data_IF_990783485005
#
_entry.id   IF_990783485005
#
_cell.length_a   1.000
_cell.length_b   1.000
_cell.length_c   1.000
_cell.angle_alpha   90.00
_cell.angle_beta   90.00
_cell.angle_gamma   90.00
#
_symmetry.space_group_name_H-M   'P 1'
#
loop_
_entity.id
_entity.type
_entity.pdbx_description
1 polymer ?
#
# COMPACT_ATOMS: atom_id res chain seq x y z
N UNK A 1 -40.08 77.20 -42.08
CA UNK A 1 -40.72 75.90 -43.28
C UNK A 1 -40.30 75.43 -43.67
N UNK A 2 -40.06 74.02 -44.22
CA UNK A 2 -39.39 72.86 -45.19
C UNK A 2 -38.01 72.75 -44.76
N UNK A 3 -37.67 71.55 -44.66
CA UNK A 3 -36.85 70.53 -44.84
C UNK A 3 -35.82 70.71 -46.20
N UNK A 4 -34.56 70.15 -45.95
CA UNK A 4 -34.10 69.10 -47.20
C UNK A 4 -32.83 68.77 -46.28
N UNK A 5 -32.83 67.16 -46.32
CA UNK A 5 -31.74 66.49 -45.93
C UNK A 5 -30.61 66.03 -46.84
N UNK A 6 -29.51 65.97 -46.29
CA UNK A 6 -28.55 64.46 -46.42
C UNK A 6 -27.20 64.49 -46.01
N UNK A 7 -26.45 63.61 -45.28
CA UNK A 7 -25.54 63.25 -45.29
C UNK A 7 -24.10 63.91 -44.68
N UNK A 8 -23.86 63.64 -43.65
CA UNK A 8 -22.32 63.20 -43.53
C UNK A 8 -21.83 61.83 -42.19
N UNK A 9 -21.63 60.95 -42.33
CA UNK A 9 -20.78 59.72 -41.17
C UNK A 9 -19.90 60.54 -40.43
N UNK A 10 -20.11 60.42 -39.31
CA UNK A 10 -18.89 59.62 -38.41
C UNK A 10 -19.61 59.02 -36.99
N UNK A 11 -18.59 57.90 -36.69
CA UNK A 11 -18.53 56.35 -35.88
C UNK A 11 -18.72 57.47 -33.66
N UNK A 12 -19.79 56.42 -33.38
CA UNK A 12 -18.50 55.64 -31.93
C UNK A 12 -19.39 55.28 -31.15
N UNK A 13 -19.16 53.47 -32.00
CA UNK A 13 -19.78 52.77 -30.86
C UNK A 13 -18.54 52.08 -30.23
N UNK A 14 -18.90 52.07 -29.26
CA UNK A 14 -17.89 51.89 -27.44
C UNK A 14 -18.21 50.44 -27.33
N UNK A 15 -17.04 49.76 -27.81
CA UNK A 15 -16.82 48.48 -27.88
C UNK A 15 -16.14 48.65 -26.48
N UNK A 16 -16.73 47.34 -25.40
CA UNK A 16 -16.26 47.44 -24.54
C UNK A 16 -15.14 45.84 -24.84
N UNK A 17 -14.18 45.79 -25.53
CA UNK A 17 -12.84 44.97 -25.41
C UNK A 17 -12.47 44.42 -23.66
N UNK A 18 -13.25 43.50 -23.32
CA UNK A 18 -13.15 42.84 -21.99
C UNK A 18 -11.55 41.96 -22.72
N UNK A 19 -10.35 42.86 -21.50
CA UNK A 19 -9.68 41.92 -22.06
C UNK A 19 -9.18 40.34 -21.08
N UNK A 20 -9.97 39.47 -22.10
CA UNK A 20 -9.68 38.29 -21.81
C UNK A 20 -8.06 37.96 -21.44
N UNK A 21 -7.53 38.07 -20.72
CA UNK A 21 -6.73 37.40 -20.32
C UNK A 21 -5.70 36.36 -21.19
N UNK A 22 -5.09 36.04 -21.39
CA UNK A 22 -4.76 34.90 -21.97
C UNK A 22 -4.82 33.56 -20.93
N UNK A 23 -5.95 32.79 -21.07
CA UNK A 23 -5.73 31.23 -20.81
C UNK A 23 -4.64 30.61 -21.27
N UNK A 24 -4.40 30.77 -20.46
CA UNK A 24 -3.01 29.51 -20.79
C UNK A 24 -3.56 28.97 -21.05
N UNK A 25 -3.75 28.16 -22.36
CA UNK A 25 -3.48 26.67 -22.67
C UNK A 25 -3.25 25.58 -22.12
N UNK A 26 -4.00 24.70 -21.41
CA UNK A 26 -3.54 23.34 -20.90
C UNK A 26 -2.67 22.82 -21.74
N UNK A 27 -1.39 22.29 -21.34
CA UNK A 27 -0.79 21.12 -22.12
C UNK A 27 -1.15 19.69 -21.55
N UNK A 28 -1.59 18.82 -22.00
CA UNK A 28 -2.27 17.59 -21.51
C UNK A 28 -1.17 16.43 -21.88
N UNK A 29 -0.20 16.87 -23.01
CA UNK A 29 0.65 16.05 -23.10
C UNK A 29 1.97 16.17 -22.15
N UNK A 30 2.33 17.76 -21.78
CA UNK A 30 3.56 17.29 -20.80
C UNK A 30 3.05 17.21 -19.90
N UNK A 31 1.42 17.38 -19.33
CA UNK A 31 1.22 16.76 -18.10
C UNK A 31 1.15 15.09 -17.68
N UNK A 32 0.67 14.68 -19.02
CA UNK A 32 0.76 13.16 -18.91
C UNK A 32 2.62 12.98 -19.09
N UNK A 33 3.18 13.22 -19.22
CA UNK A 33 4.79 13.26 -19.04
C UNK A 33 5.09 13.04 -17.35
N UNK A 34 4.84 14.51 -17.14
CA UNK A 34 5.02 14.39 -15.47
C UNK A 34 4.29 13.52 -14.69
N UNK A 35 3.09 13.25 -15.18
CA UNK A 35 2.72 11.77 -14.30
C UNK A 35 3.62 10.49 -14.77
N UNK A 36 4.07 10.35 -15.82
CA UNK A 36 5.16 9.43 -15.81
C UNK A 36 5.73 9.37 -15.17
N UNK A 37 6.63 10.68 -15.12
CA UNK A 37 8.00 10.47 -14.25
C UNK A 37 7.49 10.56 -13.03
N UNK A 38 6.40 11.04 -12.41
CA UNK A 38 6.27 11.18 -11.06
C UNK A 38 5.70 9.68 -10.29
N UNK A 39 5.48 8.23 -11.37
CA UNK A 39 5.14 7.33 -11.10
C UNK A 39 6.10 6.41 -11.40
N UNK A 40 7.67 6.89 -12.54
CA UNK A 40 8.42 5.89 -12.50
C UNK A 40 9.53 6.05 -11.10
N UNK A 41 9.92 7.11 -10.06
CA UNK A 41 10.21 6.81 -9.54
C UNK A 41 9.73 6.14 -8.61
N UNK A 42 8.71 4.93 -8.79
CA UNK A 42 8.31 3.82 -7.92
C UNK A 42 8.22 2.53 -8.70
N UNK A 43 8.64 2.72 -9.74
CA UNK A 43 8.97 1.27 -10.77
C UNK A 43 7.53 1.61 -11.95
N UNK A 44 6.59 2.62 -11.82
CA UNK A 44 5.40 2.47 -12.80
C UNK A 44 6.11 3.20 -14.00
N UNK A 45 5.64 2.30 -15.27
CA UNK A 45 5.73 3.37 -16.38
C UNK A 45 4.75 3.43 -16.95
N UNK A 46 4.16 4.60 -17.29
CA UNK A 46 3.13 5.10 -17.86
C UNK A 46 2.94 5.48 -19.49
N UNK A 47 2.81 5.33 -20.39
CA UNK A 47 2.47 5.51 -22.13
C UNK A 47 1.02 5.86 -22.44
N UNK A 48 1.34 6.69 -23.26
CA UNK A 48 -0.06 7.19 -23.76
C UNK A 48 0.60 7.41 -25.15
N UNK A 49 -0.53 7.50 -26.37
CA UNK A 49 -0.96 7.87 -27.36
C UNK A 49 -0.95 9.41 -27.61
N UNK A 50 -1.66 9.87 -26.90
CA UNK A 50 -2.27 11.53 -27.63
C UNK A 50 -2.52 11.90 -25.90
N UNK A 51 -2.96 12.74 -26.00
CA UNK A 51 -3.52 13.57 -24.58
C UNK A 51 -4.27 15.15 -25.55
N UNK A 52 -5.52 15.24 -25.13
CA UNK A 52 -6.41 16.29 -25.98
C UNK A 52 -7.11 16.97 -24.92
N UNK A 53 -7.49 18.56 -25.16
CA UNK A 53 -7.58 19.34 -24.12
C UNK A 53 -8.99 19.70 -24.51
N UNK A 54 -9.64 19.67 -23.91
CA UNK A 54 -11.03 20.82 -23.92
C UNK A 54 -11.32 21.24 -22.85
N UNK A 55 -10.99 22.36 -22.66
CA UNK A 55 -11.08 23.50 -21.59
C UNK A 55 -10.57 23.16 -20.41
N UNK A 56 -11.13 22.57 -19.11
CA UNK A 56 -10.28 22.41 -18.15
C UNK A 56 -10.21 20.67 -17.85
N UNK A 57 -10.96 19.88 -19.15
CA UNK A 57 -10.59 18.41 -19.11
C UNK A 57 -9.42 17.58 -19.81
N UNK A 58 -8.17 16.76 -19.57
CA UNK A 58 -7.51 16.22 -20.44
C UNK A 58 -7.94 14.97 -20.72
N UNK A 59 -8.09 14.62 -21.97
CA UNK A 59 -8.33 12.95 -22.15
C UNK A 59 -7.03 12.70 -22.49
N UNK A 60 -6.56 11.46 -22.18
CA UNK A 60 -5.07 10.84 -22.49
C UNK A 60 -5.53 9.20 -23.27
N UNK A 61 -5.32 8.62 -24.66
CA UNK A 61 -5.95 8.11 -25.28
C UNK A 61 -4.88 6.76 -25.32
N UNK A 62 -5.09 5.70 -25.33
CA UNK A 62 -3.91 4.75 -25.73
C UNK A 62 -2.81 4.62 -24.71
N UNK A 63 -3.49 4.39 -23.42
CA UNK A 63 -2.83 4.78 -21.86
C UNK A 63 -2.82 3.20 -21.48
N UNK A 64 -1.01 3.09 -21.29
CA UNK A 64 -0.53 1.78 -21.22
C UNK A 64 0.18 1.63 -19.84
N UNK A 65 0.01 0.77 -18.87
CA UNK A 65 0.65 0.90 -17.58
C UNK A 65 1.82 -0.58 -17.44
N UNK A 66 2.61 -0.25 -17.09
CA UNK A 66 4.06 -1.37 -17.20
C UNK A 66 5.13 -1.04 -15.71
N UNK A 67 5.37 -1.94 -15.45
CA UNK A 67 6.24 -1.99 -14.59
C UNK A 67 8.15 -2.32 -14.47
N UNK A 68 8.77 -1.17 -14.90
CA UNK A 68 9.78 -0.96 -15.21
C UNK A 68 10.74 -2.31 -14.75
N UNK A 69 10.90 -3.51 -13.89
CA UNK A 69 10.88 -4.74 -13.58
C UNK A 69 10.48 -5.95 -14.52
N UNK A 70 9.66 -5.46 -15.08
CA UNK A 70 8.86 -6.70 -16.37
C UNK A 70 8.62 -5.85 -17.11
N UNK A 71 9.95 -5.72 -18.36
CA UNK A 71 9.59 -5.19 -19.41
C UNK A 71 8.50 -6.14 -20.31
N UNK A 72 7.80 -5.20 -20.91
CA UNK A 72 6.94 -6.09 -21.69
C UNK A 72 5.82 -6.37 -21.89
N UNK A 73 5.59 -6.60 -20.21
CA UNK A 73 4.31 -6.33 -19.55
C UNK A 73 3.53 -5.51 -19.58
N UNK A 74 2.55 -5.52 -20.58
CA UNK A 74 1.68 -3.95 -20.22
C UNK A 74 0.45 -3.92 -19.74
N UNK A 75 -0.08 -3.40 -18.87
CA UNK A 75 -1.50 -3.66 -19.15
C UNK A 75 -2.13 -2.16 -19.85
N UNK A 76 -3.03 -3.00 -20.60
CA UNK A 76 -3.85 -1.22 -21.66
C UNK A 76 -5.00 -0.84 -21.26
N UNK A 77 -4.69 0.17 -20.33
CA UNK A 77 -5.62 1.13 -20.05
C UNK A 77 -6.81 1.49 -20.44
N UNK A 78 -6.40 1.92 -21.81
CA UNK A 78 -7.25 2.41 -22.73
C UNK A 78 -7.53 4.18 -22.82
N UNK A 79 -8.06 4.70 -21.95
CA UNK A 79 -8.57 6.06 -22.05
C UNK A 79 -8.50 6.44 -20.78
N UNK A 80 -7.52 7.43 -20.20
CA UNK A 80 -8.11 7.97 -19.17
C UNK A 80 -8.82 9.79 -18.98
N UNK A 81 -9.29 10.16 -18.35
CA UNK A 81 -10.19 11.58 -18.09
C UNK A 81 -9.66 12.20 -17.03
N UNK A 82 -9.29 13.43 -17.22
CA UNK A 82 -9.04 14.00 -16.27
C UNK A 82 -9.54 15.30 -16.11
N UNK A 83 -10.21 15.86 -15.22
CA UNK A 83 -10.83 16.43 -15.32
C UNK A 83 -10.84 18.10 -14.11
N UNK A 84 -10.98 18.91 -14.19
CA UNK A 84 -10.54 20.03 -13.45
C UNK A 84 -9.62 20.40 -13.50
N UNK A 85 -8.76 20.19 -14.58
CA UNK A 85 -7.24 20.15 -14.23
C UNK A 85 -6.86 22.30 -14.65
N UNK A 86 -5.97 21.49 -13.79
CA UNK A 86 -5.63 23.63 -13.44
C UNK A 86 -4.08 23.23 -13.22
N UNK A 87 -3.16 23.60 -14.05
CA UNK A 87 -1.63 24.37 -13.43
C UNK A 87 -1.19 24.76 -12.31
N UNK A 88 -0.42 24.46 -11.63
CA UNK A 88 -0.08 24.63 -10.30
C UNK A 88 1.10 25.36 -10.32
N UNK A 89 1.51 26.20 -9.30
CA UNK A 89 2.50 27.38 -9.66
C UNK A 89 3.42 26.55 -9.54
N UNK A 90 4.65 27.15 -10.61
CA UNK A 90 5.89 26.03 -11.29
C UNK A 90 5.80 25.21 -12.22
N UNK A 91 4.47 24.98 -12.88
CA UNK A 91 4.80 24.10 -13.50
C UNK A 91 3.91 23.33 -13.49
N UNK A 92 3.57 22.65 -12.04
CA UNK A 92 2.81 21.41 -12.23
C UNK A 92 1.21 21.09 -12.43
N UNK A 93 0.45 20.04 -12.13
CA UNK A 93 -1.03 19.74 -12.58
C UNK A 93 -1.18 19.59 -11.10
N UNK A 94 -2.96 19.70 -11.02
CA UNK A 94 -4.14 19.23 -10.32
C UNK A 94 -4.80 18.90 -11.25
N UNK A 95 -5.59 17.52 -10.91
CA UNK A 95 -6.60 17.57 -11.36
C UNK A 95 -7.68 17.23 -10.62
N UNK A 96 -8.89 17.21 -10.43
CA UNK A 96 -10.25 17.27 -9.47
C UNK A 96 -10.37 15.52 -9.45
N UNK A 97 -10.88 15.45 -10.28
CA UNK A 97 -11.20 13.70 -11.14
C UNK A 97 -10.39 13.18 -11.81
N UNK A 98 -9.84 11.87 -12.11
CA UNK A 98 -9.12 11.35 -13.01
C UNK A 98 -10.16 9.77 -13.23
N UNK A 99 -11.14 9.87 -13.98
CA UNK A 99 -11.87 8.47 -14.18
C UNK A 99 -11.17 7.51 -15.18
N UNK A 100 -10.92 6.34 -14.47
CA UNK A 100 -10.84 5.17 -15.93
C UNK A 100 -11.98 4.46 -16.37
N UNK A 101 -11.66 3.88 -17.67
CA UNK A 101 -12.85 2.69 -18.21
C UNK A 101 -12.91 1.78 -16.99
N UNK A 102 -13.88 1.10 -17.66
CA UNK A 102 -13.69 -0.46 -17.02
C UNK A 102 -13.38 -0.77 -17.48
N UNK A 103 -12.53 -1.89 -16.39
CA UNK A 103 -11.13 -2.51 -17.35
C UNK A 103 -12.28 -4.55 -17.39
N UNK A 104 -12.26 -4.96 -18.52
CA UNK A 104 -12.50 -6.03 -19.08
C UNK A 104 -12.09 -6.91 -19.52
N UNK A 105 -11.18 -8.01 -19.25
CA UNK A 105 -9.85 -8.22 -20.07
C UNK A 105 -10.45 -9.70 -19.90
N UNK A 106 -10.65 -10.76 -20.85
CA UNK A 106 -10.07 -12.07 -21.08
C UNK A 106 -9.31 -12.32 -21.61
N UNK A 107 -8.76 -13.69 -21.21
CA UNK A 107 -7.50 -14.38 -21.67
C UNK A 107 -7.35 -16.12 -21.78
N UNK A 108 -7.29 -16.90 -22.95
CA UNK A 108 -7.66 -18.08 -22.92
C UNK A 108 -9.09 -18.77 -21.65
N UNK A 109 -8.60 -19.21 -20.37
CA UNK A 109 -9.92 -19.36 -19.12
C UNK A 109 -10.38 -18.99 -18.39
N UNK A 110 -9.92 -17.45 -18.35
CA UNK A 110 -9.57 -16.38 -16.99
C UNK A 110 -9.97 -15.03 -17.77
N UNK A 111 -10.91 -14.24 -17.10
CA UNK A 111 -11.51 -12.80 -16.74
C UNK A 111 -11.08 -12.23 -15.92
N UNK A 112 -10.76 -11.29 -16.10
CA UNK A 112 -10.75 -10.27 -15.22
C UNK A 112 -11.31 -8.79 -15.51
N UNK A 113 -12.20 -8.06 -14.67
CA UNK A 113 -12.66 -6.83 -14.44
C UNK A 113 -12.54 -6.23 -13.25
N UNK A 114 -12.51 -5.06 -13.28
CA UNK A 114 -12.59 -3.88 -12.18
C UNK A 114 -13.26 -2.37 -12.98
N UNK A 115 -14.06 -1.86 -11.98
CA UNK A 115 -14.99 -0.97 -12.57
C UNK A 115 -15.30 -0.21 -11.85
N UNK A 116 -15.75 1.34 -12.23
CA UNK A 116 -15.50 2.34 -11.29
C UNK A 116 -14.25 2.52 -10.58
N UNK A 117 -12.84 2.82 -11.34
CA UNK A 117 -12.28 3.35 -10.82
C UNK A 117 -11.91 4.35 -11.22
N UNK A 118 -11.72 5.07 -9.72
CA UNK A 118 -11.17 6.89 -9.59
C UNK A 118 -10.46 7.41 -8.92
N UNK A 119 -9.69 8.33 -9.25
CA UNK A 119 -8.87 9.30 -8.03
C UNK A 119 -9.01 10.57 -8.38
N UNK A 120 -9.03 11.08 -6.88
CA UNK A 120 -9.50 12.21 -6.64
C UNK A 120 -8.32 13.50 -6.14
N UNK A 121 -8.44 14.64 -6.60
CA UNK A 121 -7.39 15.63 -5.85
C UNK A 121 -6.40 14.85 -6.74
N UNK A 122 -6.03 14.28 -7.57
CA UNK A 122 -4.50 14.40 -8.24
C UNK A 122 -3.81 15.45 -7.98
N UNK A 123 -2.26 14.99 -7.65
CA UNK A 123 -1.12 16.28 -8.12
C UNK A 123 -0.06 15.94 -8.34
N UNK A 124 0.18 16.28 -9.78
CA UNK A 124 1.18 15.95 -10.39
C UNK A 124 1.99 17.13 -9.98
N UNK A 125 3.34 16.54 -9.48
CA UNK A 125 4.28 17.76 -9.69
C UNK A 125 5.16 18.29 -10.76
N UNK A 126 6.10 19.55 -10.77
CA UNK A 126 6.41 20.23 -11.91
C UNK A 126 7.80 19.13 -12.18
N UNK A 127 8.23 18.79 -10.66
CA UNK A 127 9.71 18.03 -10.68
C UNK A 127 9.76 17.01 -9.72
N UNK A 128 9.53 15.84 -10.13
CA UNK A 128 9.28 14.31 -9.51
C UNK A 128 10.99 14.09 -9.37
N UNK A 129 11.74 14.80 -9.40
CA UNK A 129 13.26 14.70 -9.06
C UNK A 129 13.96 15.52 -7.70
N UNK A 130 12.93 16.40 -7.39
CA UNK A 130 13.22 17.10 -6.01
C UNK A 130 13.36 16.43 -5.16
N UNK A 131 13.33 17.26 -4.58
CA UNK A 131 12.96 17.07 -2.43
C UNK A 131 12.52 17.46 -1.73
N UNK A 132 11.07 18.03 -2.11
CA UNK A 132 10.04 18.57 -1.00
C UNK A 132 9.22 18.06 -1.14
N UNK A 133 7.52 18.41 -0.84
CA UNK A 133 6.26 17.56 -0.84
C UNK A 133 5.52 18.03 -1.73
N UNK A 134 6.02 18.84 -2.49
CA UNK A 134 5.85 19.32 -4.03
C UNK A 134 6.21 19.01 -5.03
N UNK A 135 7.22 18.00 -4.67
CA UNK A 135 7.78 16.78 -5.79
C UNK A 135 7.42 15.39 -5.69
N UNK A 136 6.14 15.14 -5.00
CA UNK A 136 5.33 13.86 -4.61
C UNK A 136 4.11 14.21 -5.57
N UNK A 137 4.34 13.00 -6.12
CA UNK A 137 2.75 12.53 -6.88
C UNK A 137 1.66 12.26 -5.37
N UNK A 138 0.41 13.44 -5.65
CA UNK A 138 -0.16 12.66 -4.35
C UNK A 138 -2.07 13.17 -4.77
N UNK A 139 -2.72 12.06 -3.90
CA UNK A 139 -3.57 12.01 -4.12
C UNK A 139 -4.70 12.47 -2.98
N UNK A 140 -5.77 12.95 -3.04
CA UNK A 140 -6.70 13.19 -1.81
C UNK A 140 -7.69 11.13 -1.62
N UNK A 141 -8.29 11.04 -2.90
CA UNK A 141 -9.10 9.69 -2.96
C UNK A 141 -8.73 8.57 -3.63
N UNK A 142 -8.84 7.34 -3.93
CA UNK A 142 -8.88 6.17 -4.62
C UNK A 142 -9.81 5.68 -4.30
N UNK A 143 -10.10 5.24 -5.48
CA UNK A 143 -11.54 4.39 -5.03
C UNK A 143 -11.63 3.52 -6.28
N UNK A 144 -12.12 2.05 -6.06
CA UNK A 144 -12.17 1.54 -7.28
C UNK A 144 -13.95 0.57 -6.69
N UNK A 145 -14.61 0.29 -7.96
CA UNK A 145 -16.08 -0.25 -7.69
C UNK A 145 -15.62 -1.81 -7.70
N UNK A 146 -16.68 -3.07 -8.13
CA UNK A 146 -16.24 -4.19 -7.59
C UNK A 146 -14.83 -5.15 -8.80
N UNK A 147 -14.17 -5.90 -8.14
CA UNK A 147 -13.11 -6.27 -8.77
C UNK A 147 -13.33 -7.75 -8.66
N UNK A 148 -13.12 -8.52 -9.72
CA UNK A 148 -13.25 -9.67 -10.17
C UNK A 148 -12.46 -10.57 -10.56
N UNK A 149 -12.59 -11.53 -10.41
CA UNK A 149 -11.48 -13.15 -11.41
C UNK A 149 -12.51 -14.22 -11.39
N UNK A 150 -12.88 -14.68 -12.55
CA UNK A 150 -13.55 -15.58 -13.41
C UNK A 150 -12.24 -16.54 -13.63
N UNK A 151 -12.44 -17.68 -13.47
CA UNK A 151 -11.43 -19.07 -14.21
C UNK A 151 -12.19 -20.08 -14.72
N UNK A 152 -12.41 -20.57 -15.61
CA UNK A 152 -13.54 -21.30 -16.42
C UNK A 152 -15.05 -21.42 -16.44
N UNK A 153 -15.38 -19.85 -16.36
CA UNK A 153 -16.84 -19.36 -16.05
C UNK A 153 -17.20 -19.63 -14.52
N UNK A 154 -16.36 -19.95 -13.48
CA UNK A 154 -16.24 -19.65 -12.00
C UNK A 154 -15.57 -18.28 -11.52
N UNK A 155 -16.16 -17.72 -10.60
CA UNK A 155 -15.85 -16.68 -9.77
C UNK A 155 -14.75 -16.86 -9.07
N UNK A 156 -13.51 -17.23 -8.93
CA UNK A 156 -12.30 -17.49 -7.68
C UNK A 156 -12.08 -16.28 -6.75
N UNK A 157 -12.25 -15.35 -7.07
CA UNK A 157 -11.61 -14.23 -6.43
C UNK A 157 -12.57 -13.10 -6.93
N UNK A 158 -13.21 -12.09 -5.58
CA UNK A 158 -13.90 -10.99 -5.58
C UNK A 158 -13.12 -9.87 -4.31
N UNK A 159 -13.56 -8.66 -5.03
CA UNK A 159 -13.47 -8.15 -3.95
C UNK A 159 -14.29 -6.60 -4.20
N UNK A 160 -15.40 -6.22 -3.09
CA UNK A 160 -16.85 -5.42 -3.64
C UNK A 160 -16.19 -3.87 -3.80
N UNK A 161 -15.16 -2.81 -3.33
CA UNK A 161 -14.65 -2.37 -3.56
C UNK A 161 -12.96 -1.76 -2.74
N UNK A 162 -12.35 -0.69 -3.12
CA UNK A 162 -10.76 -0.34 -2.61
C UNK A 162 -11.66 1.29 -2.09
N UNK A 163 -11.38 1.42 -1.36
CA UNK A 163 -11.22 3.20 -0.78
C UNK A 163 -9.85 3.10 -0.48
N UNK A 164 -9.11 4.39 -0.49
CA UNK A 164 -7.86 4.38 0.14
C UNK A 164 -7.94 6.33 -0.18
N UNK A 165 -7.49 7.26 1.33
CA UNK A 165 -7.38 8.46 1.52
C UNK A 165 -6.38 8.75 1.97
N UNK A 166 -6.08 10.34 1.51
CA UNK A 166 -4.59 10.59 1.92
C UNK A 166 -4.92 11.81 2.42
N UNK A 167 -4.67 12.59 3.48
CA UNK A 167 -5.42 13.81 4.08
C UNK A 167 -3.97 14.48 4.41
N UNK A 168 -3.61 15.87 4.00
CA UNK A 168 -2.73 16.04 4.52
C UNK A 168 -2.92 17.20 5.62
N UNK A 169 -1.87 16.84 7.15
CA UNK A 169 -2.22 17.33 8.08
C UNK A 169 -0.77 18.26 8.76
N UNK A 170 -0.85 18.90 9.78
CA UNK A 170 0.32 19.74 9.59
C UNK A 170 1.93 19.29 10.25
N UNK A 171 2.54 19.29 8.89
CA UNK A 171 3.81 18.65 8.89
C UNK A 171 3.66 17.25 8.45
N UNK A 172 3.05 16.44 7.94
CA UNK A 172 2.68 14.98 7.43
C UNK A 172 1.34 15.13 6.69
N UNK A 173 1.03 13.94 6.87
CA UNK A 173 -0.11 12.88 5.86
C UNK A 173 -0.54 11.93 6.99
N UNK A 174 -1.91 11.92 7.12
CA UNK A 174 -2.52 10.75 7.83
C UNK A 174 -3.29 9.94 6.32
N UNK A 175 -3.23 8.72 6.55
CA UNK A 175 -4.24 7.51 5.27
C UNK A 175 -4.81 6.57 5.90
N UNK A 176 -5.72 6.57 5.28
CA UNK A 176 -6.22 5.23 5.35
C UNK A 176 -6.89 4.58 4.21
N UNK A 177 -6.87 3.21 4.30
CA UNK A 177 -7.28 2.07 3.04
C UNK A 177 -8.37 1.72 3.18
N UNK A 178 -9.03 0.86 2.99
CA UNK A 178 -10.32 -0.24 3.28
C UNK A 178 -10.39 -0.94 1.77
N UNK A 179 -10.33 -2.63 1.98
CA UNK A 179 -10.60 -3.61 0.81
C UNK A 179 -12.04 -4.26 1.45
N UNK A 180 -13.00 -3.74 1.23
CA UNK A 180 -14.19 -4.11 1.38
C UNK A 180 -14.70 -5.60 0.64
N UNK A 181 -15.18 -6.46 1.26
CA UNK A 181 -16.05 -7.52 0.78
C UNK A 181 -14.75 -8.46 -0.14
N UNK A 182 -13.94 -8.58 0.61
CA UNK A 182 -13.16 -9.88 -0.40
C UNK A 182 -13.25 -11.20 -0.25
N UNK A 183 -13.87 -11.72 -1.17
CA UNK A 183 -14.03 -13.33 -1.41
C UNK A 183 -13.25 -13.90 -2.62
N UNK A 184 -12.70 -15.10 -2.09
CA UNK A 184 -12.15 -16.51 -2.39
C UNK A 184 -12.86 -17.65 -2.30
N UNK A 185 -12.54 -18.71 -3.37
CA UNK A 185 -13.18 -19.52 -4.14
C UNK A 185 -12.16 -20.37 -3.96
N UNK A 186 -11.47 -21.33 -2.89
CA UNK A 186 -10.83 -22.31 -2.77
C UNK A 186 -10.88 -23.75 -3.30
N UNK A 187 -12.01 -24.13 -3.32
CA UNK A 187 -12.86 -24.99 -4.44
C UNK A 187 -12.32 -25.65 -5.34
N UNK A 188 -11.61 -24.51 -6.20
CA UNK A 188 -10.90 -25.01 -7.10
C UNK A 188 -9.46 -25.07 -6.84
N UNK A 189 -8.44 -25.50 -5.96
CA UNK A 189 -7.62 -25.75 -5.72
C UNK A 189 -7.04 -27.38 -5.80
N UNK A 190 -6.63 -27.57 -7.27
CA UNK A 190 -6.33 -29.12 -7.23
C UNK A 190 -4.87 -29.81 -6.61
N UNK A 191 -3.99 -29.08 -6.18
CA UNK A 191 -3.59 -29.69 -5.58
C UNK A 191 -3.85 -30.42 -3.96
N UNK A 192 -3.23 -31.65 -3.63
CA UNK A 192 -4.44 -32.87 -2.89
C UNK A 192 -3.86 -32.73 -1.14
N UNK A 193 -2.85 -32.05 -1.42
CA UNK A 193 -2.15 -31.87 -0.35
C UNK A 193 -3.19 -30.40 0.39
N UNK A 194 -3.47 -29.14 -0.50
CA UNK A 194 -3.81 -28.11 -0.15
C UNK A 194 -5.53 -28.56 -0.52
N UNK A 195 -5.75 -28.92 -0.88
CA UNK A 195 -7.35 -29.62 -1.14
C UNK A 195 -8.02 -30.20 0.62
N UNK A 196 -6.54 -30.85 1.15
CA UNK A 196 -6.93 -31.57 2.36
C UNK A 196 -7.01 -30.47 3.71
N UNK A 197 -5.88 -29.42 3.57
CA UNK A 197 -6.35 -28.71 4.52
C UNK A 197 -7.30 -27.87 4.46
N UNK A 198 -7.31 -27.52 3.13
CA UNK A 198 -8.88 -26.19 2.80
C UNK A 198 -10.15 -27.09 3.88
N UNK A 199 -10.34 -28.17 3.13
CA UNK A 199 -11.49 -29.37 3.67
C UNK A 199 -11.39 -29.44 5.39
N UNK A 200 -10.19 -29.47 5.46
CA UNK A 200 -9.89 -29.50 6.92
C UNK A 200 -10.05 -28.70 7.94
N UNK A 201 -10.13 -27.51 7.37
CA UNK A 201 -9.78 -25.83 8.47
C UNK A 201 -11.19 -25.49 7.53
N UNK A 202 -12.01 -25.94 7.44
CA UNK A 202 -13.40 -24.90 6.70
C UNK A 202 -12.70 -23.82 5.78
N UNK A 203 -12.00 -23.95 5.25
CA UNK A 203 -11.42 -22.47 3.86
C UNK A 203 -11.52 -22.80 2.80
N UNK A 204 -12.98 -23.39 2.47
CA UNK A 204 -13.65 -23.52 1.11
C UNK A 204 -13.81 -22.32 0.49
N UNK A 205 -14.13 -21.63 0.96
CA UNK A 205 -14.84 -19.57 1.05
C UNK A 205 -13.72 -18.93 1.65
N UNK A 206 -13.06 -18.03 1.23
CA UNK A 206 -12.45 -16.52 2.54
C UNK A 206 -13.50 -15.69 2.31
N UNK A 207 -13.55 -14.78 3.29
CA UNK A 207 -15.19 -13.62 2.97
C UNK A 207 -14.43 -13.19 4.58
N UNK A 208 -13.62 -11.55 3.93
CA UNK A 208 -13.06 -10.71 4.58
C UNK A 208 -13.08 -9.49 4.19
N UNK A 209 -11.93 -8.68 4.94
CA UNK A 209 -11.96 -6.92 4.91
C UNK A 209 -10.42 -7.15 5.01
N UNK A 210 -9.99 -5.70 4.84
CA UNK A 210 -8.80 -5.73 4.52
C UNK A 210 -8.44 -4.03 5.27
N UNK A 211 -8.35 -3.56 6.28
CA UNK A 211 -7.94 -2.24 6.96
C UNK A 211 -6.39 -1.39 6.69
N UNK A 212 -6.12 -0.66 6.74
CA UNK A 212 -5.17 0.13 7.16
C UNK A 212 -5.57 1.68 7.76
N UNK A 213 -4.68 1.96 8.38
CA UNK A 213 -4.47 3.21 8.76
C UNK A 213 -3.14 4.20 9.37
N UNK A 214 -2.50 5.02 9.15
CA UNK A 214 -1.65 5.39 9.73
C UNK A 214 -1.40 7.02 9.41
N UNK A 215 -0.36 7.35 9.89
CA UNK A 215 0.25 8.74 9.56
C UNK A 215 1.65 8.70 9.21
N UNK A 216 2.22 9.85 8.87
CA UNK A 216 3.75 10.08 8.00
C UNK A 216 3.82 11.69 8.09
N UNK A 217 4.93 11.88 9.13
CA UNK A 217 5.53 13.68 9.25
C UNK A 217 7.13 13.57 8.86
N UNK A 218 6.73 14.35 8.32
CA UNK A 218 7.83 14.67 6.90
C UNK A 218 9.32 15.00 7.26
N UNK A 219 8.82 16.14 8.59
CA UNK A 219 10.47 16.38 9.01
C UNK A 219 10.96 15.38 9.82
N UNK A 220 10.04 14.49 10.90
CA UNK A 220 10.92 13.36 11.65
C UNK A 220 11.09 12.08 11.15
N UNK A 221 10.44 12.10 9.54
CA UNK A 221 10.19 10.67 8.72
C UNK A 221 9.74 9.69 9.37
N UNK A 222 8.53 10.10 10.47
CA UNK A 222 7.89 9.33 11.48
C UNK A 222 6.93 8.71 10.70
N UNK A 223 6.85 6.92 10.73
CA UNK A 223 5.88 6.67 9.93
C UNK A 223 5.50 6.01 10.90
N UNK A 224 3.93 5.98 11.40
CA UNK A 224 2.90 5.11 12.59
C UNK A 224 1.80 4.20 11.13
N UNK A 225 2.37 3.18 11.84
CA UNK A 225 0.79 2.47 10.80
C UNK A 225 0.43 1.84 12.51
N UNK A 226 -1.08 2.43 12.35
CA UNK A 226 -1.82 2.28 13.69
C UNK A 226 -2.06 1.34 13.33
N UNK A 227 -3.12 0.65 12.30
CA UNK A 227 -3.73 -0.30 12.00
C UNK A 227 -3.43 -0.65 10.69
N UNK A 228 -3.01 -2.25 10.18
CA UNK A 228 -3.25 -3.21 9.16
C UNK A 228 -3.54 -4.55 9.21
N UNK A 229 -4.87 -4.45 9.46
CA UNK A 229 -5.64 -5.57 10.20
C UNK A 229 -6.57 -6.30 8.57
N UNK A 230 -6.06 -7.86 9.37
CA UNK A 230 -7.02 -8.63 8.28
C UNK A 230 -8.05 -9.77 8.71
N UNK A 231 -9.21 -9.35 8.67
CA UNK A 231 -10.20 -9.52 9.17
C UNK A 231 -10.80 -10.59 8.27
N UNK A 232 -11.27 -11.69 8.85
CA UNK A 232 -11.19 -13.50 7.98
C UNK A 232 -12.21 -13.55 8.90
N UNK A 233 -13.85 -13.91 8.39
CA UNK A 233 -14.84 -14.96 8.88
C UNK A 233 -14.37 -16.23 8.90
N UNK A 234 -14.76 -16.52 10.12
CA UNK A 234 -14.35 -18.26 10.64
C UNK A 234 -12.74 -18.77 10.74
N UNK A 235 -12.33 -17.06 10.49
CA UNK A 235 -10.93 -17.55 11.00
C UNK A 235 -10.36 -16.35 12.30
N UNK A 236 -10.12 -15.29 11.65
CA UNK A 236 -10.12 -14.24 13.05
C UNK A 236 -9.59 -12.94 12.35
N UNK A 237 -8.59 -12.43 13.48
CA UNK A 237 -8.53 -10.96 12.60
C UNK A 237 -6.92 -10.87 12.97
N UNK A 238 -5.67 -10.46 11.80
CA UNK A 238 -4.73 -10.23 12.17
C UNK A 238 -4.65 -9.00 11.84
N UNK A 239 -3.96 -8.16 13.11
CA UNK A 239 -3.83 -6.86 13.06
C UNK A 239 -2.03 -6.46 13.33
N UNK A 240 -1.77 -5.67 12.74
CA UNK A 240 -0.21 -5.46 12.91
C UNK A 240 -0.27 -4.12 12.89
N UNK A 241 0.67 -3.56 14.52
CA UNK A 241 0.84 -1.88 14.08
C UNK A 241 2.29 -1.57 14.27
N UNK A 242 2.96 -1.11 13.62
CA UNK A 242 4.50 -0.52 13.64
C UNK A 242 4.67 1.29 13.76
N UNK A 243 5.48 1.29 14.10
CA UNK A 243 5.85 3.25 14.82
C UNK A 243 7.87 2.81 14.63
N UNK A 244 8.26 3.33 13.72
CA UNK A 244 9.74 3.85 13.34
C UNK A 244 9.73 5.36 12.85
N UNK A 245 10.78 5.88 12.87
CA UNK A 245 10.99 7.18 12.49
C UNK A 245 12.51 7.29 11.67
N UNK A 246 12.68 8.52 10.64
CA UNK A 246 14.01 8.49 9.86
C UNK A 246 13.73 8.35 8.37
N UNK A 247 12.32 7.93 8.25
CA UNK A 247 11.88 7.93 6.82
C UNK A 247 11.24 9.19 6.17
N UNK A 248 12.47 10.21 6.24
CA UNK A 248 12.66 11.43 5.52
C UNK A 248 12.24 10.95 4.15
N UNK A 249 12.40 12.48 3.59
CA UNK A 249 12.13 12.69 1.99
C UNK A 249 13.65 12.66 1.43
N UNK A 250 14.68 12.68 2.06
CA UNK A 250 15.82 12.30 1.91
C UNK A 250 16.30 10.74 1.84
N UNK A 251 16.16 10.07 2.74
CA UNK A 251 15.83 8.10 3.00
C UNK A 251 15.14 8.16 1.64
N UNK A 252 13.94 8.65 1.47
CA UNK A 252 12.98 7.40 0.29
C UNK A 252 14.16 8.07 -1.28
N UNK A 253 14.62 9.38 -1.52
CA UNK A 253 15.53 9.78 -2.59
C UNK A 253 16.71 8.70 -2.46
N UNK A 254 17.30 8.87 -1.59
CA UNK A 254 18.49 7.54 -1.58
C UNK A 254 17.86 6.20 -1.45
N UNK A 255 16.98 5.79 -1.03
CA UNK A 255 16.85 4.15 -1.13
C UNK A 255 16.11 4.27 -3.13
N UNK A 256 15.45 5.39 -3.55
CA UNK A 256 15.13 5.19 -5.09
C UNK A 256 16.51 5.23 -5.46
N UNK A 257 17.62 5.59 -5.42
CA UNK A 257 18.72 6.20 -6.15
C UNK A 257 19.58 5.29 -6.30
N UNK A 258 19.72 4.19 -4.64
CA UNK A 258 20.47 3.12 -4.99
C UNK A 258 19.58 1.86 -5.63
N UNK A 259 18.19 2.03 -5.62
CA UNK A 259 17.54 1.23 -6.38
C UNK A 259 18.09 1.23 -7.75
N UNK A 260 17.88 2.35 -8.56
CA UNK A 260 18.23 2.88 -9.56
C UNK A 260 19.36 2.26 -10.17
N UNK A 261 20.31 2.64 -9.13
CA UNK A 261 21.73 2.32 -10.14
C UNK A 261 22.34 1.34 -9.76
N UNK A 262 21.91 -0.01 -8.99
CA UNK A 262 21.66 -1.25 -9.39
C UNK A 262 20.79 -2.04 -10.27
N UNK A 263 19.98 -1.50 -10.58
CA UNK A 263 19.00 -1.52 -11.76
C UNK A 263 19.65 -1.54 -13.18
N UNK A 264 20.39 -0.26 -12.86
CA UNK A 264 21.01 0.05 -14.48
C UNK A 264 22.97 -0.42 -15.04
N UNK A 265 22.70 -1.27 -13.23
CA UNK A 265 24.35 -1.97 -13.63
C UNK A 265 24.02 -3.29 -14.38
N UNK A 266 24.63 -3.75 -15.37
CA UNK A 266 24.86 -4.44 -15.93
C UNK A 266 25.52 -5.71 -15.08
N UNK A 267 26.43 -5.43 -14.21
CA UNK A 267 26.63 -6.47 -13.57
C UNK A 267 26.20 -6.62 -12.37
N UNK A 268 25.24 -7.26 -12.15
CA UNK A 268 24.07 -7.88 -11.44
C UNK A 268 24.32 -8.51 -10.05
N UNK A 269 26.39 -8.91 -9.40
CA UNK A 269 26.68 -8.87 -8.46
C UNK A 269 27.10 -8.02 -7.76
N UNK A 270 28.07 -7.39 -8.48
CA UNK A 270 28.62 -5.69 -8.36
C UNK A 270 27.73 -5.05 -7.79
N UNK A 271 26.24 -4.79 -8.40
CA UNK A 271 25.31 -3.83 -8.06
C UNK A 271 24.59 -4.62 -6.74
N UNK A 272 24.30 -5.96 -6.84
CA UNK A 272 23.59 -6.36 -5.21
C UNK A 272 24.60 -5.52 -4.21
N UNK A 273 26.20 -6.43 -4.06
CA UNK A 273 26.93 -5.72 -3.15
C UNK A 273 26.72 -4.39 -2.77
N UNK A 274 26.76 -3.51 -3.90
CA UNK A 274 26.60 -1.90 -3.84
C UNK A 274 25.64 -1.38 -3.31
N UNK A 275 23.98 -2.11 -3.89
CA UNK A 275 22.70 -1.70 -2.90
C UNK A 275 22.64 -2.39 -1.49
N UNK A 276 23.40 -3.71 -1.22
CA UNK A 276 23.81 -3.82 0.08
C UNK A 276 24.32 -3.14 1.08
N UNK A 277 25.45 -2.77 0.78
CA UNK A 277 26.18 -0.99 1.41
C UNK A 277 25.24 0.27 1.52
N UNK A 278 24.89 0.47 0.24
CA UNK A 278 23.81 1.54 0.88
C UNK A 278 22.60 1.48 1.59
N UNK A 279 22.10 0.13 1.13
CA UNK A 279 20.83 -0.14 2.35
C UNK A 279 21.33 -0.05 3.70
N UNK A 280 22.68 -0.95 4.03
CA UNK A 280 23.50 -0.70 5.60
C UNK A 280 23.32 0.90 5.63
N UNK A 281 24.21 1.45 4.89
CA UNK A 281 24.05 2.66 5.23
C UNK A 281 22.45 3.63 6.04
N UNK A 282 21.65 3.44 4.75
CA UNK A 282 20.26 3.66 5.08
C UNK A 282 19.65 3.36 6.03
N UNK A 283 19.70 2.25 6.67
CA UNK A 283 19.60 1.61 7.81
C UNK A 283 19.71 2.09 9.10
N UNK A 284 21.01 3.05 8.84
CA UNK A 284 21.79 3.73 10.12
C UNK A 284 20.67 4.39 10.28
N UNK A 285 19.75 5.77 9.51
CA UNK A 285 19.01 6.57 9.45
C UNK A 285 17.55 5.99 10.39
N UNK A 286 17.40 4.87 10.31
CA UNK A 286 15.75 4.40 11.01
C UNK A 286 16.06 4.00 12.58
N UNK A 287 15.29 4.78 13.22
CA UNK A 287 14.89 4.52 15.20
C UNK A 287 13.25 3.56 14.66
N UNK A 288 13.79 2.60 15.56
CA UNK A 288 12.73 1.67 15.78
C UNK A 288 11.70 2.54 17.30
N UNK A 289 10.55 2.67 17.30
CA UNK A 289 9.67 3.03 18.25
C UNK A 289 8.56 1.95 19.05
N UNK A 290 8.00 1.31 18.34
CA UNK A 290 6.91 0.18 18.72
C UNK A 290 7.17 -0.41 17.43
N UNK A 291 6.00 -2.07 18.03
CA UNK A 291 5.53 -3.20 16.95
C UNK A 291 4.34 -3.78 17.86
N UNK A 292 3.49 -3.99 17.00
CA UNK A 292 2.38 -4.64 17.73
C UNK A 292 2.48 -6.00 16.60
N UNK A 293 1.93 -7.03 16.92
CA UNK A 293 1.52 -8.30 16.09
C UNK A 293 0.22 -8.75 17.31
N UNK A 294 -1.34 -8.51 16.89
CA UNK A 294 -2.37 -9.07 17.31
C UNK A 294 -3.28 -10.10 16.66
N UNK A 295 -3.43 -11.23 17.33
CA UNK A 295 -4.40 -12.01 16.77
C UNK A 295 -5.35 -12.14 17.08
N UNK A 296 -6.54 -11.82 16.82
CA UNK A 296 -7.82 -12.41 17.61
C UNK A 296 -8.88 -13.75 16.66
N UNK A 297 -8.56 -14.58 17.67
CA UNK A 297 -9.23 -15.69 16.73
C UNK A 297 -10.57 -15.91 16.60
N UNK A 298 -11.11 -16.53 15.36
CA UNK A 298 -12.67 -16.49 14.79
C UNK A 298 -12.73 -18.17 14.63
N UNK A 299 -12.03 -19.08 15.23
CA UNK A 299 -12.29 -20.17 15.47
C UNK A 299 -11.01 -21.12 14.46
N UNK A 300 -10.07 -20.48 13.93
CA UNK A 300 -9.05 -21.19 13.14
C UNK A 300 -8.47 -21.96 13.89
N UNK A 301 -8.11 -21.79 14.87
CA UNK A 301 -6.62 -22.01 16.09
C UNK A 301 -6.92 -23.38 16.16
N UNK A 302 -8.50 -23.86 16.55
CA UNK A 302 -8.72 -25.30 17.21
C UNK A 302 -8.90 -26.10 15.81
N UNK A 303 -9.30 -25.86 14.76
CA UNK A 303 -9.31 -26.33 13.86
C UNK A 303 -7.48 -26.48 13.10
N UNK A 304 -6.70 -25.92 13.41
CA UNK A 304 -4.96 -25.76 12.72
C UNK A 304 -4.57 -26.89 13.91
N UNK A 305 -4.82 -26.62 15.07
CA UNK A 305 -4.61 -27.98 15.86
C UNK A 305 -5.10 -29.28 15.60
N UNK A 306 -6.64 -29.42 15.25
CA UNK A 306 -6.56 -30.86 15.07
C UNK A 306 -6.66 -31.02 13.59
N UNK A 307 -6.20 -30.73 12.57
CA UNK A 307 -5.69 -31.07 11.67
C UNK A 307 -4.14 -31.42 11.83
N UNK A 308 -3.66 -30.31 12.50
CA UNK A 308 -1.88 -30.67 12.76
C UNK A 308 -1.61 -31.80 13.42
N UNK A 309 -2.65 -32.28 14.51
CA UNK A 309 -2.69 -33.38 15.35
C UNK A 309 -2.95 -34.44 14.49
N UNK A 310 -4.14 -34.27 13.65
CA UNK A 310 -4.48 -35.68 13.00
C UNK A 310 -2.62 -35.90 12.01
N UNK A 311 -2.38 -34.92 11.46
CA UNK A 311 -1.40 -35.07 10.59
C UNK A 311 0.26 -36.18 11.26
N UNK A 312 0.24 -35.71 12.97
CA UNK A 312 0.92 -36.75 13.45
C UNK A 312 0.21 -37.89 14.50
N UNK A 313 -0.97 -38.29 13.77
CA UNK A 313 -1.62 -39.20 14.57
C UNK A 313 -1.86 -39.10 16.41
N UNK A 314 -1.98 -37.65 16.63
CA UNK A 314 -2.81 -37.18 17.96
C UNK A 314 -3.49 -36.90 17.66
N UNK A 315 -4.28 -36.22 18.62
CA UNK A 315 -5.81 -35.63 18.69
C UNK A 315 -5.15 -33.63 18.85
N UNK A 316 -6.00 -32.97 18.19
CA UNK A 316 -5.45 -31.29 18.44
C UNK A 316 -5.15 -31.09 19.83
N UNK A 317 -5.80 -31.49 20.80
CA UNK A 317 -5.93 -32.19 22.33
C UNK A 317 -4.59 -31.88 22.72
N UNK A 318 -4.22 -33.46 22.01
CA UNK A 318 -2.74 -34.07 22.61
C UNK A 318 -1.80 -32.90 22.41
N UNK A 319 -2.21 -32.27 20.85
CA UNK A 319 -0.44 -31.34 20.83
C UNK A 319 -0.55 -30.61 21.17
N UNK A 320 -1.88 -29.94 21.36
CA UNK A 320 -2.00 -28.56 22.47
C UNK A 320 -1.84 -28.66 23.87
N UNK A 321 -1.46 -30.02 24.73
CA UNK A 321 -0.81 -30.42 26.19
C UNK A 321 0.76 -30.30 25.42
N UNK A 322 1.37 -30.69 24.28
CA UNK A 322 2.59 -31.16 23.67
C UNK A 322 2.95 -29.66 23.71
N UNK A 323 2.51 -28.45 22.89
CA UNK A 323 3.02 -27.46 22.85
C UNK A 323 3.13 -26.97 24.13
N UNK A 324 2.09 -26.88 25.44
CA UNK A 324 2.05 -26.12 26.64
C UNK A 324 3.62 -26.55 27.50
N UNK A 325 3.55 -27.77 27.38
CA UNK A 325 4.99 -28.70 27.44
C UNK A 325 6.40 -28.27 27.13
N UNK A 326 5.95 -27.79 25.41
CA UNK A 326 7.27 -27.66 24.87
C UNK A 326 8.20 -26.20 24.70
N UNK A 327 6.81 -25.04 24.47
CA UNK A 327 6.88 -24.03 23.93
C UNK A 327 8.09 -23.86 25.45
N UNK A 328 7.92 -23.93 26.87
CA UNK A 328 8.52 -23.35 27.78
C UNK A 328 10.50 -23.99 27.61
N UNK A 329 10.24 -24.97 27.27
CA UNK A 329 11.68 -25.47 26.91
C UNK A 329 12.37 -24.66 25.90
N UNK A 330 11.69 -24.51 24.65
CA UNK A 330 12.14 -23.99 23.57
C UNK A 330 12.93 -22.48 24.08
N UNK A 331 11.58 -21.80 24.69
CA UNK A 331 12.09 -20.59 25.35
C UNK A 331 13.58 -20.63 26.27
N UNK A 332 13.25 -21.75 27.32
CA UNK A 332 14.98 -21.99 27.79
C UNK A 332 16.10 -21.45 27.31
N UNK A 333 16.00 -21.95 26.12
CA UNK A 333 17.16 -22.21 25.28
C UNK A 333 17.62 -20.61 24.99
N UNK A 334 16.65 -19.49 25.27
CA UNK A 334 16.96 -18.16 24.68
C UNK A 334 17.75 -17.48 26.38
N UNK A 335 17.71 -18.31 27.43
CA UNK A 335 18.34 -17.48 28.73
C UNK A 335 17.60 -16.16 28.76
N UNK A 336 16.38 -16.19 28.76
CA UNK A 336 15.55 -14.97 29.27
C UNK A 336 14.36 -15.34 29.98
N UNK A 337 14.37 -15.45 31.43
CA UNK A 337 13.14 -16.18 32.04
C UNK A 337 12.14 -15.30 32.64
N UNK A 338 11.93 -13.75 32.52
CA UNK A 338 11.24 -13.20 31.93
C UNK A 338 9.93 -13.35 30.91
N UNK A 339 10.71 -13.01 30.39
CA UNK A 339 9.93 -13.23 28.05
C UNK A 339 9.77 -14.89 28.33
N UNK A 340 10.53 -15.81 28.71
CA UNK A 340 9.92 -17.57 29.21
C UNK A 340 8.94 -17.43 29.56
N UNK A 341 8.72 -17.04 31.25
CA UNK A 341 7.11 -16.93 31.57
C UNK A 341 6.13 -16.34 31.05
N UNK A 342 6.44 -15.02 30.44
CA UNK A 342 5.32 -14.11 29.64
C UNK A 342 5.04 -15.15 28.52
N UNK A 343 5.55 -15.75 27.73
CA UNK A 343 5.19 -17.03 26.50
C UNK A 343 4.36 -17.92 27.13
N UNK A 344 5.08 -18.43 28.07
CA UNK A 344 4.25 -19.82 28.86
C UNK A 344 2.82 -19.35 29.61
N UNK A 345 3.00 -18.10 29.89
CA UNK A 345 1.48 -18.18 30.69
C UNK A 345 0.72 -17.38 29.26
N UNK A 346 0.85 -16.75 28.59
CA UNK A 346 0.44 -16.11 27.22
C UNK A 346 -0.20 -17.46 26.55
N UNK A 347 0.67 -18.52 26.19
CA UNK A 347 0.31 -19.65 25.44
C UNK A 347 -0.63 -20.50 26.23
N UNK A 348 -0.14 -20.91 27.10
CA UNK A 348 -1.51 -21.85 28.10
C UNK A 348 -2.54 -21.34 28.16
N UNK A 349 -2.85 -19.89 28.21
CA UNK A 349 -3.88 -19.07 28.51
C UNK A 349 -4.66 -19.10 27.32
N UNK A 350 -3.74 -18.48 25.69
CA UNK A 350 -4.59 -19.00 25.03
C UNK A 350 -5.02 -20.20 24.37
N UNK A 351 -4.10 -21.29 24.52
CA UNK A 351 -4.34 -22.81 23.53
C UNK A 351 -5.58 -23.37 24.77
N UNK A 352 -5.37 -22.57 26.17
CA UNK A 352 -6.95 -23.15 26.60
C UNK A 352 -8.10 -22.91 25.71
N UNK A 353 -7.94 -21.36 25.63
CA UNK A 353 -9.50 -20.75 25.36
C UNK A 353 -8.81 -19.58 24.15
N UNK A 354 -9.15 -20.01 23.02
CA UNK A 354 -8.31 -18.94 21.91
C UNK A 354 -9.59 -18.08 22.03
N UNK A 355 -8.81 -16.39 22.40
CA UNK A 355 -9.82 -15.38 21.79
C UNK A 355 -8.53 -14.21 21.37
N UNK A 356 -7.48 -13.78 22.20
CA UNK A 356 -6.55 -13.40 21.29
C UNK A 356 -5.16 -13.52 21.96
N UNK A 357 -4.10 -13.59 20.55
CA UNK A 357 -2.74 -13.58 21.43
C UNK A 357 -1.96 -12.10 21.10
N UNK A 358 -1.69 -11.44 21.64
CA UNK A 358 -0.35 -10.40 21.39
C UNK A 358 0.75 -10.07 21.63
N UNK A 359 1.43 -9.87 20.48
CA UNK A 359 3.49 -9.66 20.71
C UNK A 359 3.82 -8.27 20.51
N UNK A 360 3.87 -7.81 21.50
CA UNK A 360 4.29 -6.40 21.22
C UNK A 360 5.98 -5.87 21.39
N UNK A 361 6.53 -4.77 20.80
CA UNK A 361 7.91 -4.59 21.27
C UNK A 361 7.42 -3.37 21.25
N UNK A 362 7.51 -2.48 22.43
CA UNK A 362 7.67 -1.11 23.31
C UNK A 362 9.04 -0.50 24.25
N UNK A 363 9.92 -0.30 23.08
CA UNK A 363 10.77 0.24 24.51
C UNK A 363 10.47 1.63 25.49
N UNK A 364 11.54 1.72 26.06
CA UNK A 364 11.34 2.83 26.97
C UNK A 364 11.69 4.48 26.30
N UNK A 365 12.54 3.84 25.44
CA UNK A 365 13.22 4.87 24.43
C UNK A 365 13.29 4.65 23.10
N UNK A 366 12.79 5.39 22.05
CA UNK A 366 13.24 4.88 20.82
C UNK A 366 14.89 4.15 20.75
N UNK A 367 15.20 3.42 19.65
CA UNK A 367 15.95 2.31 19.74
C UNK A 367 16.42 2.69 18.06
N UNK A 368 18.00 3.46 18.36
CA UNK A 368 17.87 3.29 16.35
C UNK A 368 18.59 2.06 15.89
N UNK A 369 18.02 1.53 14.71
CA UNK A 369 18.65 0.08 14.29
C UNK A 369 19.73 -0.57 14.19
N UNK A 370 20.85 0.58 14.19
CA UNK A 370 22.27 0.05 14.18
C UNK A 370 22.36 -0.34 15.73
N UNK A 371 21.90 0.06 16.34
CA UNK A 371 21.96 -0.47 18.27
C UNK A 371 21.06 -2.00 18.30
N UNK A 372 20.13 -2.34 17.14
CA UNK A 372 19.44 -3.34 17.46
C UNK A 372 20.48 -4.42 16.67
N UNK A 373 20.94 -3.96 15.21
CA UNK A 373 22.08 -5.19 14.78
C UNK A 373 23.15 -5.64 15.47
N UNK A 374 23.70 -4.30 16.29
CA UNK A 374 25.04 -4.34 16.83
C UNK A 374 24.79 -5.71 18.24
N UNK A 375 23.35 -5.42 19.19
CA UNK A 375 23.17 -6.16 20.00
C UNK A 375 22.90 -7.64 19.32
N UNK A 376 22.28 -7.83 18.18
CA UNK A 376 21.82 -9.25 16.82
C UNK A 376 23.22 -9.77 17.33
N UNK A 377 24.38 -8.72 16.89
CA UNK A 377 25.67 -9.58 16.10
C UNK A 377 26.30 -9.96 17.67
N UNK A 378 26.24 -9.07 18.77
CA UNK A 378 27.45 -9.51 19.74
C UNK A 378 26.51 -10.23 21.27
N UNK A 379 25.21 -9.53 21.76
CA UNK A 379 24.60 -10.01 22.51
C UNK A 379 23.11 -10.66 22.29
N UNK A 380 22.70 -11.51 21.10
CA UNK A 380 21.03 -11.59 20.37
C UNK A 380 20.15 -11.63 21.86
N UNK A 381 20.40 -12.51 22.72
CA UNK A 381 19.80 -12.86 23.96
C UNK A 381 19.03 -11.16 24.65
N UNK A 382 20.14 -9.72 24.56
CA UNK A 382 19.25 -8.90 24.86
C UNK A 382 18.46 -7.91 24.30
N UNK A 383 18.50 -8.19 22.73
CA UNK A 383 17.25 -7.76 21.70
C UNK A 383 15.64 -7.71 22.50
N UNK A 384 15.13 -8.65 23.17
CA UNK A 384 13.52 -8.36 23.73
C UNK A 384 14.00 -7.71 24.82
N UNK A 385 14.92 -7.69 25.67
CA UNK A 385 14.58 -6.13 27.08
C UNK A 385 14.83 -5.25 26.48
N UNK A 386 15.74 -5.02 25.33
CA UNK A 386 16.47 -3.82 24.80
C UNK A 386 14.62 -3.52 24.23
N UNK A 387 14.15 -4.18 23.62
CA UNK A 387 12.81 -3.59 22.85
C UNK A 387 11.50 -3.81 23.30
N UNK A 388 11.92 -4.70 24.66
CA UNK A 388 10.71 -4.46 25.67
C UNK A 388 9.53 -5.31 25.43
N UNK A 389 10.27 -6.02 24.73
CA UNK A 389 8.87 -6.88 24.44
C UNK A 389 8.30 -7.86 25.55
N UNK A 390 6.51 -8.30 25.26
CA UNK A 390 5.77 -8.53 25.65
C UNK A 390 4.91 -9.34 25.08
N UNK A 391 4.08 -10.63 25.19
CA UNK A 391 3.61 -11.30 24.90
C UNK A 391 2.27 -11.43 25.98
N UNK A 392 1.00 -11.49 25.60
CA UNK A 392 -0.11 -10.94 26.35
C UNK A 392 -0.74 -12.13 25.39
N UNK A 393 -2.18 -13.21 26.17
CA UNK A 393 -3.46 -13.51 25.71
C UNK A 393 -4.50 -12.97 26.12
N UNK A 394 -5.31 -13.09 25.43
CA UNK A 394 -7.44 -12.89 26.21
C UNK A 394 -7.11 -11.66 26.37
N UNK A 395 -6.53 -10.58 25.89
CA UNK A 395 -6.31 -9.25 26.40
C UNK A 395 -7.25 -8.16 26.16
#
# INVERSE_FOLDING_TARGET
MKHMRNFHLMMASTAFLTLAGPALALDGADMMKKLNAATSAGGTVITFEKADVDGDTVTATGVQVGYANLPGDTLKIGELTFEGVEETEGGGYRAKTVSFPDIDMSQEEGRFSAKDIEITGLTIPANATGGTLNDILLYETFSTGPIAVDIKGKDVFAIEGIESNLERQDGGFAYDANVAGLKADLSQVEDASSKEAIEKLGLTTLDGTVTMKGSWEVESGKIAVDEYAFDFKNIGRLNIAVDFSGYTLGFVKSLQEAMKTAEANPNKEEANQAAGLAMLGLVQQLTFNSASIRFDDASITKKALDYAGSQQGVTGEQLTQSLKGLVPIMMAQLNLPELQNQVSAAVNTYLDAPKSLTISAAPEKPVPFPMIIGAAMGAPNTIPSVLGVKVTAND
#
